data_IF_961219828251
#
_entry.id   IF_961219828251
#
_cell.length_a   1.000
_cell.length_b   1.000
_cell.length_c   1.000
_cell.angle_alpha   90.00
_cell.angle_beta   90.00
_cell.angle_gamma   90.00
#
_symmetry.space_group_name_H-M   'P 1'
#
loop_
_entity.id
_entity.type
_entity.pdbx_description
1 polymer ?
#
# COMPACT_ATOMS: atom_id res chain seq x y z
N UNK A 1 8.99 11.69 10.21
CA UNK A 1 9.67 9.92 9.96
C UNK A 1 9.63 10.30 8.62
N UNK A 2 10.34 9.71 7.70
CA UNK A 2 10.44 9.71 6.13
C UNK A 2 9.79 8.86 5.77
N UNK A 3 9.21 7.92 6.51
CA UNK A 3 8.42 6.69 5.89
C UNK A 3 6.94 7.01 6.27
N UNK A 4 6.24 7.70 7.06
CA UNK A 4 5.29 8.39 7.18
C UNK A 4 4.97 9.03 6.00
N UNK A 5 6.21 10.27 5.45
CA UNK A 5 5.52 11.40 4.40
C UNK A 5 5.86 10.63 3.04
N UNK A 6 6.66 9.17 2.95
CA UNK A 6 6.19 8.55 1.59
C UNK A 6 5.35 7.93 1.88
N UNK A 7 4.62 7.12 2.64
CA UNK A 7 2.93 6.68 2.64
C UNK A 7 2.41 7.72 3.10
N UNK A 8 1.92 9.17 2.76
CA UNK A 8 1.28 9.91 2.90
C UNK A 8 0.93 10.33 1.47
N UNK A 9 2.58 10.72 0.77
CA UNK A 9 2.41 10.81 -0.77
C UNK A 9 1.92 10.10 -2.14
N UNK A 10 2.51 9.04 -1.43
CA UNK A 10 2.49 7.43 -1.92
C UNK A 10 0.26 7.71 -1.89
N UNK A 11 0.04 8.07 -0.63
CA UNK A 11 -1.62 7.72 -0.55
C UNK A 11 -1.98 9.01 -1.47
N UNK A 12 -1.82 9.76 -1.30
CA UNK A 12 -2.30 11.15 -2.13
C UNK A 12 -1.68 11.34 -3.78
N UNK A 13 -1.11 10.05 -4.04
CA UNK A 13 -0.50 9.99 -5.26
C UNK A 13 -2.12 9.73 -6.39
N UNK A 14 -1.96 10.26 -7.78
CA UNK A 14 -3.05 9.64 -8.58
C UNK A 14 -2.07 8.44 -9.03
N UNK A 15 -3.16 7.29 -8.45
CA UNK A 15 -2.93 5.90 -9.31
C UNK A 15 -3.53 5.63 -10.54
N UNK A 16 -2.55 5.98 -11.25
CA UNK A 16 -3.55 5.90 -12.89
C UNK A 16 -2.38 4.56 -13.58
N UNK A 17 -2.70 3.62 -13.84
CA UNK A 17 -1.88 2.75 -13.86
C UNK A 17 -2.41 2.23 -15.05
N UNK A 18 -1.53 2.27 -16.28
CA UNK A 18 -1.30 2.16 -17.53
C UNK A 18 -0.73 0.82 -18.19
N UNK A 19 0.15 0.35 -17.34
CA UNK A 19 0.37 -1.08 -17.72
C UNK A 19 0.98 -2.03 -16.42
N UNK A 20 0.81 -3.48 -17.00
CA UNK A 20 0.82 -4.22 -15.34
C UNK A 20 1.85 -3.76 -14.60
N UNK A 21 2.99 -3.64 -15.50
CA UNK A 21 4.44 -3.21 -15.03
C UNK A 21 4.07 -1.98 -13.85
N UNK A 22 3.30 -0.91 -14.44
CA UNK A 22 3.66 -0.04 -13.55
C UNK A 22 2.42 -0.50 -11.68
N UNK A 23 1.58 -1.45 -12.06
CA UNK A 23 0.64 -2.15 -11.20
C UNK A 23 1.78 -2.64 -10.21
N UNK A 24 2.59 -3.32 -10.37
CA UNK A 24 3.80 -4.21 -10.09
C UNK A 24 4.47 -3.78 -9.20
N UNK A 25 4.60 -2.56 -9.55
CA UNK A 25 5.64 -1.04 -8.96
C UNK A 25 5.16 -1.05 -8.18
N UNK A 26 3.80 -0.48 -8.37
CA UNK A 26 3.56 0.10 -7.06
C UNK A 26 2.67 -0.47 -6.16
N UNK A 27 2.78 -1.92 -6.60
CA UNK A 27 2.64 -2.85 -5.13
C UNK A 27 3.04 -3.36 -4.24
N UNK A 28 4.62 -3.45 -5.31
CA UNK A 28 6.06 -3.79 -4.44
C UNK A 28 6.43 -2.23 -3.30
N UNK A 29 5.91 -1.17 -3.99
CA UNK A 29 5.77 0.24 -3.23
C UNK A 29 5.26 0.41 -1.73
N UNK A 30 3.78 0.00 -1.98
CA UNK A 30 2.86 -0.02 -1.01
C UNK A 30 3.08 -0.70 0.06
N UNK A 31 3.42 -2.24 -0.57
CA UNK A 31 3.57 -3.33 0.37
C UNK A 31 5.27 -2.99 1.50
N UNK A 32 6.23 -1.83 0.53
CA UNK A 32 7.68 -1.82 1.55
C UNK A 32 6.99 -0.88 2.66
N UNK A 33 6.07 -0.23 2.28
CA UNK A 33 5.91 1.06 3.32
C UNK A 33 5.00 0.44 4.39
N UNK A 34 3.74 -0.41 4.01
CA UNK A 34 3.20 -0.86 5.30
C UNK A 34 4.40 -1.60 6.04
N UNK A 35 5.09 -2.17 5.68
CA UNK A 35 5.88 -3.11 6.48
C UNK A 35 6.71 -2.13 7.45
N UNK A 36 7.56 -1.36 6.51
CA UNK A 36 8.07 -0.25 7.20
C UNK A 36 7.59 0.80 8.76
N UNK A 37 6.30 0.78 8.23
CA UNK A 37 5.02 1.14 9.43
C UNK A 37 4.93 0.40 10.17
N UNK A 38 4.46 -0.47 10.05
CA UNK A 38 4.43 -1.32 10.81
C UNK A 38 5.85 -2.13 11.78
N UNK A 39 6.60 -2.06 11.64
CA UNK A 39 8.01 -2.04 12.30
C UNK A 39 8.28 -0.70 13.40
N UNK A 40 7.82 0.53 12.76
CA UNK A 40 7.18 1.70 13.68
C UNK A 40 6.42 1.59 15.16
N UNK A 41 5.06 0.65 14.22
CA UNK A 41 3.94 0.83 15.04
C UNK A 41 4.23 -0.10 16.05
N UNK A 42 5.75 -1.18 15.99
CA UNK A 42 5.27 -2.08 17.01
C UNK A 42 6.14 -1.45 18.21
N UNK A 43 6.78 -0.23 17.97
CA UNK A 43 7.43 0.24 18.99
C UNK A 43 6.85 1.82 19.61
N UNK A 44 5.99 2.43 18.94
CA UNK A 44 5.51 3.39 19.53
C UNK A 44 3.87 3.04 19.60
N UNK A 45 3.01 2.40 18.87
CA UNK A 45 1.94 2.09 18.81
C UNK A 45 1.11 3.26 18.96
N UNK A 46 1.20 4.34 17.81
CA UNK A 46 0.47 5.18 17.49
C UNK A 46 -0.31 4.89 16.66
N UNK A 47 -1.69 4.81 17.09
CA UNK A 47 -2.94 4.76 16.29
C UNK A 47 -2.75 5.27 14.94
N UNK A 48 -2.32 6.61 14.66
CA UNK A 48 -2.33 7.38 13.21
C UNK A 48 -0.96 6.10 12.38
N UNK A 49 -0.64 5.62 12.74
CA UNK A 49 0.10 4.71 11.74
C UNK A 49 -0.78 3.43 11.59
N UNK A 50 -1.76 3.23 12.46
CA UNK A 50 -2.32 2.09 12.01
C UNK A 50 -3.37 2.35 11.25
N UNK A 51 -4.05 3.40 11.50
CA UNK A 51 -4.93 4.13 10.19
C UNK A 51 -4.18 4.58 9.06
N UNK A 52 -2.90 4.56 8.71
CA UNK A 52 -2.36 4.98 7.89
C UNK A 52 -2.09 3.65 7.04
N UNK A 53 -1.89 2.71 7.53
CA UNK A 53 -1.64 1.33 6.85
C UNK A 53 -2.50 0.74 6.60
N UNK A 54 -3.52 0.97 7.21
CA UNK A 54 -5.12 0.34 6.51
C UNK A 54 -5.19 0.96 5.35
N UNK A 55 -5.26 2.50 5.19
CA UNK A 55 -5.89 3.01 4.16
C UNK A 55 -4.68 2.42 2.74
N UNK A 56 -3.61 2.31 3.29
CA UNK A 56 -2.93 1.76 2.43
C UNK A 56 -2.80 0.27 1.76
N UNK A 57 -3.25 -0.36 2.60
CA UNK A 57 -3.67 -2.00 2.76
C UNK A 57 -4.43 -2.04 1.54
N UNK A 58 -5.45 -0.96 1.66
CA UNK A 58 -7.10 -1.27 0.53
C UNK A 58 -6.35 -0.41 -0.57
N UNK A 59 -5.37 0.51 -0.72
CA UNK A 59 -4.54 0.29 -2.23
C UNK A 59 -3.71 -0.65 -2.67
N UNK A 60 -3.18 -1.12 -1.34
CA UNK A 60 -2.25 -2.79 -2.14
C UNK A 60 -3.65 -3.85 -2.49
N UNK A 61 -4.83 -3.70 -2.20
CA UNK A 61 -5.70 -4.69 -2.56
C UNK A 61 -6.17 -4.16 -3.83
N UNK A 62 -6.77 -3.08 -4.29
CA UNK A 62 -7.54 -2.67 -5.11
C UNK A 62 -6.21 -2.82 -6.32
N UNK A 63 -4.79 -2.86 -6.11
CA UNK A 63 -3.95 -3.11 -6.65
C UNK A 63 -3.99 -4.31 -7.48
N UNK A 64 -4.08 -4.92 -6.21
CA UNK A 64 -3.44 -6.70 -6.70
C UNK A 64 -4.91 -7.31 -7.22
N UNK A 65 -6.07 -6.69 -6.96
CA UNK A 65 -6.87 -7.12 -7.64
C UNK A 65 -6.58 -6.77 -9.24
N UNK A 66 -6.59 -6.29 -9.22
CA UNK A 66 -6.23 -5.74 -11.24
C UNK A 66 -5.36 -7.01 -11.54
N UNK A 67 -4.26 -6.87 -10.54
CA UNK A 67 -3.02 -7.67 -11.13
C UNK A 67 -3.24 -9.31 -11.88
N UNK A 68 -4.37 -9.74 -10.58
CA UNK A 68 -4.68 -11.16 -10.98
C UNK A 68 -5.32 -11.59 -11.77
N UNK A 69 -6.51 -10.09 -12.44
CA UNK A 69 -6.87 -9.97 -13.86
C UNK A 69 -8.34 -10.87 -13.60
N UNK A 70 -8.77 -11.11 -12.37
CA UNK A 70 -9.97 -11.98 -12.23
C UNK A 70 -9.97 -12.57 -10.62
N UNK A 71 -11.55 -12.59 -10.39
CA UNK A 71 -11.46 -13.13 -8.72
C UNK A 71 -10.82 -13.89 -7.63
N UNK A 72 -10.89 -15.12 -9.26
CA UNK A 72 -11.21 -16.76 -8.61
C UNK A 72 -11.83 -17.28 -7.63
N UNK A 73 -11.63 -16.47 -7.38
CA UNK A 73 -11.61 -17.28 -6.72
C UNK A 73 -11.29 -17.21 -6.25
N UNK A 74 -11.72 -17.63 -6.50
CA UNK A 74 -12.30 -17.51 -6.49
C UNK A 74 -12.07 -18.17 -5.91
N UNK A 75 -12.23 -17.96 -5.86
CA UNK A 75 -12.16 -18.55 -5.41
C UNK A 75 -11.83 -19.01 -5.64
#
# INVERSE_FOLDING_TARGET
>A
MEIVEKALEFENRKHKFITTSDRIVASREVKSLILGLNDIYKENKDPELMDLMKRLTVIKQKIEKRLKGRPLDAS
#
